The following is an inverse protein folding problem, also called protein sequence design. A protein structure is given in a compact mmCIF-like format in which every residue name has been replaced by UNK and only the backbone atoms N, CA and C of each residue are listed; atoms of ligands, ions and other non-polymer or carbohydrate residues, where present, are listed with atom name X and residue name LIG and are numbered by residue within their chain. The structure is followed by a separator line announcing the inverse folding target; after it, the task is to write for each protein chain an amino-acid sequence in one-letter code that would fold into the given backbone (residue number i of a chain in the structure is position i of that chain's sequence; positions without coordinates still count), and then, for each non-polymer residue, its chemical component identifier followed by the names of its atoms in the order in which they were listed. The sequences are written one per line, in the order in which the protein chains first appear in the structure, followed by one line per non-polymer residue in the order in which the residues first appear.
data_IF_593865155522
#
_entry.id   IF_593865155522
#
_cell.length_a   1.000
_cell.length_b   1.000
_cell.length_c   1.000
_cell.angle_alpha   90.00
_cell.angle_beta   90.00
_cell.angle_gamma   90.00
#
_symmetry.space_group_name_H-M   'P 1'
#
loop_
_entity.id
_entity.type
_entity.pdbx_description
1 polymer ?
#
# COMPACT_ATOMS: atom_id res chain seq x y z
N UNK A 1 35.93 10.50 -23.40
CA UNK A 1 34.52 11.36 -22.31
C UNK A 1 33.67 10.60 -22.79
N UNK A 2 32.95 10.09 -23.73
CA UNK A 2 31.52 9.61 -23.62
C UNK A 2 31.45 8.31 -22.63
N UNK A 3 32.17 7.86 -22.74
CA UNK A 3 32.20 6.26 -22.08
C UNK A 3 32.35 6.36 -20.49
N UNK A 4 33.03 7.38 -19.95
CA UNK A 4 32.53 7.75 -18.92
C UNK A 4 31.23 8.38 -18.23
N UNK A 5 31.14 9.21 -18.69
CA UNK A 5 29.79 9.92 -18.69
C UNK A 5 28.24 9.17 -18.79
N UNK A 6 28.40 8.31 -19.77
CA UNK A 6 27.39 6.89 -20.03
C UNK A 6 27.54 6.51 -18.73
N UNK A 7 28.38 5.74 -18.11
CA UNK A 7 28.74 4.81 -16.83
C UNK A 7 27.89 5.83 -15.49
N UNK A 8 28.27 6.85 -15.30
CA UNK A 8 27.83 7.86 -14.19
C UNK A 8 26.14 7.69 -14.10
N UNK A 9 25.79 7.82 -16.04
CA UNK A 9 24.43 8.53 -15.56
C UNK A 9 23.59 6.94 -15.69
N UNK A 10 24.31 5.88 -15.96
CA UNK A 10 23.60 4.24 -15.76
C UNK A 10 23.43 3.91 -13.83
N UNK A 11 24.85 4.20 -13.14
CA UNK A 11 24.89 4.50 -12.06
C UNK A 11 23.72 5.23 -11.47
N UNK A 12 23.73 6.43 -11.49
CA UNK A 12 22.78 7.37 -10.65
C UNK A 12 21.09 6.72 -11.19
N UNK A 13 20.49 6.20 -12.53
CA UNK A 13 19.29 5.91 -13.04
C UNK A 13 19.24 4.71 -12.09
N UNK A 14 20.42 3.24 -11.82
CA UNK A 14 20.14 2.82 -10.99
C UNK A 14 20.04 2.53 -9.33
N UNK A 15 20.61 4.10 -9.16
CA UNK A 15 20.51 4.49 -7.56
C UNK A 15 19.31 5.31 -7.56
N UNK A 16 18.82 6.07 -8.30
CA UNK A 16 17.27 6.09 -8.19
C UNK A 16 16.25 5.51 -8.19
N UNK A 17 16.72 4.45 -8.83
CA UNK A 17 15.51 2.92 -9.16
C UNK A 17 15.24 2.33 -7.72
N UNK A 18 16.46 2.26 -6.73
CA UNK A 18 16.72 1.72 -5.35
C UNK A 18 16.29 2.34 -4.20
N UNK A 19 16.15 3.66 -4.86
CA UNK A 19 15.58 4.66 -3.28
C UNK A 19 13.75 4.99 -3.85
N UNK A 20 13.70 4.17 -4.97
CA UNK A 20 12.11 4.11 -4.77
C UNK A 20 11.54 3.52 -3.72
N UNK A 21 10.54 4.18 -2.84
CA UNK A 21 9.81 3.35 -1.43
C UNK A 21 9.47 1.95 -2.10
N UNK A 22 9.54 0.71 -1.53
CA UNK A 22 8.84 0.00 -1.72
C UNK A 22 7.43 -0.37 -1.45
N UNK A 23 6.32 -0.01 -2.73
CA UNK A 23 4.97 -0.01 -2.52
C UNK A 23 4.49 -1.46 -2.04
N UNK A 24 4.58 -1.77 -1.16
CA UNK A 24 3.81 -2.90 -0.56
C UNK A 24 2.25 -2.54 -0.59
N UNK A 25 1.27 -3.39 -1.64
CA UNK A 25 0.18 -3.48 -2.09
C UNK A 25 -0.61 -4.00 -1.41
N UNK A 26 -1.18 -4.20 -0.14
CA UNK A 26 -2.58 -5.15 0.29
C UNK A 26 -3.16 -5.22 -1.09
N UNK A 27 -4.12 -6.42 -1.29
CA UNK A 27 -4.76 -6.67 -1.99
C UNK A 27 -5.85 -6.43 -1.80
N UNK A 28 -6.93 -5.33 -2.58
CA UNK A 28 -8.24 -4.22 -2.31
C UNK A 28 -9.33 -4.75 -2.56
N UNK A 29 -9.79 -5.65 -0.89
CA UNK A 29 -11.08 -6.68 -0.76
C UNK A 29 -12.12 -5.65 -0.65
N UNK A 30 -13.35 -5.73 -1.09
CA UNK A 30 -14.55 -5.26 -1.12
C UNK A 30 -15.82 -5.84 -0.05
N UNK A 31 -15.88 -5.39 0.77
CA UNK A 31 -16.90 -6.01 1.72
C UNK A 31 -18.54 -5.50 1.51
N UNK A 32 -19.33 -6.98 1.14
CA UNK A 32 -20.16 -6.29 0.50
C UNK A 32 -21.64 -6.38 2.06
N UNK A 33 -22.49 -4.90 1.92
CA UNK A 33 -23.16 -4.55 2.82
C UNK A 33 -24.63 -5.18 2.44
N UNK A 34 -25.28 -5.76 2.36
CA UNK A 34 -26.46 -6.14 1.63
C UNK A 34 -27.71 -5.34 2.28
N UNK A 35 -28.60 -4.58 1.70
CA UNK A 35 -29.62 -3.90 2.71
C UNK A 35 -30.90 -4.67 2.43
N UNK A 36 -31.81 -4.76 3.44
CA UNK A 36 -33.09 -5.51 3.58
C UNK A 36 -34.19 -4.60 4.60
N UNK A 37 -35.22 -4.96 3.98
CA UNK A 37 -36.48 -4.22 4.80
C UNK A 37 -36.25 -3.83 6.16
N UNK A 38 -35.66 -4.90 6.87
CA UNK A 38 -35.38 -4.59 8.45
C UNK A 38 -33.80 -4.11 8.68
N UNK A 39 -33.20 -3.81 7.80
CA UNK A 39 -32.07 -3.29 8.28
C UNK A 39 -30.66 -3.78 7.08
N UNK A 40 -29.70 -3.49 7.17
CA UNK A 40 -28.07 -4.50 7.00
C UNK A 40 -27.35 -5.56 7.38
N UNK A 41 -27.85 -6.47 6.47
CA UNK A 41 -26.76 -7.93 7.06
C UNK A 41 -25.68 -7.59 6.78
N UNK A 42 -25.04 -7.44 8.31
CA UNK A 42 -23.45 -7.26 9.04
C UNK A 42 -23.81 -5.65 9.05
N UNK A 43 -24.76 -5.43 9.90
CA UNK A 43 -24.59 -3.77 10.20
C UNK A 43 -23.18 -3.04 10.68
N UNK A 44 -22.60 -3.95 11.54
CA UNK A 44 -21.39 -4.13 12.72
C UNK A 44 -20.63 -4.51 12.39
N UNK A 45 -19.22 -3.83 12.26
CA UNK A 45 -18.19 -4.49 11.14
C UNK A 45 -17.02 -3.98 11.94
N UNK A 46 -16.04 -5.27 12.15
CA UNK A 46 -15.21 -5.17 13.23
C UNK A 46 -13.72 -6.74 12.76
N UNK A 47 -14.38 -6.39 11.41
CA UNK A 47 -13.05 -7.72 11.25
C UNK A 47 -11.66 -7.08 10.79
N UNK A 48 -10.76 -7.39 11.59
CA UNK A 48 -9.22 -7.35 11.71
C UNK A 48 -8.88 -7.13 10.24
N UNK A 49 -9.48 -8.03 9.15
CA UNK A 49 -8.73 -7.93 7.51
C UNK A 49 -9.48 -7.00 6.82
N UNK A 50 -10.24 -5.74 7.82
CA UNK A 50 -10.94 -4.50 7.12
C UNK A 50 -9.54 -3.27 7.29
N UNK A 51 -8.35 -3.17 6.01
CA UNK A 51 -7.90 -2.31 6.30
C UNK A 51 -7.75 -1.31 5.33
N UNK A 52 -6.98 0.38 5.69
CA UNK A 52 -6.85 0.96 4.50
C UNK A 52 -7.06 0.33 3.44
N UNK A 53 -7.59 1.65 2.26
CA UNK A 53 -7.43 0.86 0.80
C UNK A 53 -8.78 -0.29 0.97
N UNK A 54 -9.03 -0.43 1.48
CA UNK A 54 -10.20 -1.72 0.90
C UNK A 54 -11.53 -0.60 0.40
N UNK A 55 -13.14 -1.20 0.56
CA UNK A 55 -14.00 -0.57 0.11
C UNK A 55 -15.28 -1.42 0.56
N UNK A 56 -15.90 -0.84 1.00
CA UNK A 56 -17.63 -1.20 0.83
C UNK A 56 -18.63 -0.63 -0.41
N UNK A 57 -18.83 -2.22 -0.24
CA UNK A 57 -20.11 -2.09 -1.75
C UNK A 57 -21.85 -2.28 -1.32
N UNK A 58 -22.40 -1.50 -1.21
CA UNK A 58 -23.81 -1.18 -0.91
C UNK A 58 -24.45 -1.92 -1.83
N UNK A 59 -25.66 -2.46 -1.54
CA UNK A 59 -26.39 -3.59 -2.49
C UNK A 59 -28.11 -3.36 -1.78
N UNK A 60 -28.82 -2.95 -2.77
CA UNK A 60 -30.31 -2.85 -1.98
C UNK A 60 -30.55 -4.10 -2.87
N UNK A 61 -31.54 -4.93 -1.54
CA UNK A 61 -32.12 -6.01 -2.08
C UNK A 61 -33.67 -6.45 -1.46
N UNK A 62 -34.16 -4.73 -0.99
CA UNK A 62 -35.44 -4.98 -0.25
C UNK A 62 -36.71 -4.92 -1.92
N UNK A 63 -37.21 -6.13 -1.75
CA UNK A 63 -38.00 -6.35 -2.38
C UNK A 63 -39.39 -5.94 -2.23
N UNK A 64 -39.15 -4.82 -1.28
CA UNK A 64 -40.48 -4.29 -0.92
C UNK A 64 -41.01 -2.97 -1.59
N UNK A 65 -42.81 -3.07 -2.21
CA UNK A 65 -42.60 -2.41 -3.43
C UNK A 65 -42.51 -0.60 -2.83
N UNK A 66 -42.28 0.21 -3.23
CA UNK A 66 -41.79 1.36 -3.29
C UNK A 66 -40.68 2.28 -2.48
N UNK A 67 -39.80 1.08 -1.99
CA UNK A 67 -38.34 0.99 -1.32
C UNK A 67 -37.59 1.54 -1.67
N UNK A 68 -36.91 2.47 -1.39
CA UNK A 68 -35.67 2.95 -1.56
C UNK A 68 -34.41 3.24 -0.39
N UNK A 69 -32.97 3.13 -0.77
CA UNK A 69 -32.47 3.22 0.43
C UNK A 69 -31.10 4.06 -0.21
N UNK A 70 -30.42 4.81 1.02
CA UNK A 70 -29.45 5.96 0.85
C UNK A 70 -28.66 5.63 1.90
N UNK A 71 -27.03 5.03 1.16
CA UNK A 71 -26.09 4.71 2.12
C UNK A 71 -25.24 6.32 2.28
N UNK A 72 -24.84 6.58 3.95
CA UNK A 72 -24.18 7.80 4.00
C UNK A 72 -22.97 7.21 5.15
N UNK A 73 -22.06 7.82 5.29
CA UNK A 73 -20.83 7.25 5.59
C UNK A 73 -20.07 8.93 6.39
N UNK A 74 -20.10 8.82 7.13
CA UNK A 74 -19.18 9.59 7.91
C UNK A 74 -17.65 9.45 7.95
N UNK A 75 -16.51 10.53 7.23
CA UNK A 75 -15.21 10.30 6.49
C UNK A 75 -14.61 10.47 7.21
N UNK A 76 -14.97 11.89 8.46
CA UNK A 76 -14.21 12.78 8.64
C UNK A 76 -13.66 11.99 10.66
N UNK A 77 -14.85 11.10 10.49
CA UNK A 77 -15.14 10.72 12.22
C UNK A 77 -15.39 11.85 12.83
N UNK A 78 -16.44 12.60 12.80
CA UNK A 78 -16.91 13.70 13.58
C UNK A 78 -18.00 13.33 13.95
N UNK A 79 -18.65 12.36 13.95
CA UNK A 79 -20.12 12.14 14.16
C UNK A 79 -21.44 12.94 13.51
N UNK A 80 -20.97 13.55 12.69
CA UNK A 80 -21.96 14.84 12.15
C UNK A 80 -21.93 14.21 10.17
N UNK A 81 -22.83 13.99 9.73
CA UNK A 81 -23.26 13.91 8.06
C UNK A 81 -22.85 15.06 7.54
N UNK A 82 -22.23 15.78 6.77
CA UNK A 82 -21.89 16.61 6.35
C UNK A 82 -21.67 16.58 4.35
N UNK A 83 -22.69 16.71 3.82
CA UNK A 83 -22.76 16.36 2.46
C UNK A 83 -21.47 16.25 1.72
N UNK A 84 -20.94 17.71 1.82
CA UNK A 84 -19.75 17.84 1.20
C UNK A 84 -18.62 17.47 1.28
N UNK A 85 -18.53 16.72 2.61
CA UNK A 85 -17.19 15.90 2.81
C UNK A 85 -17.49 14.80 3.48
N UNK A 86 -18.81 14.20 3.54
CA UNK A 86 -18.85 13.06 4.00
C UNK A 86 -19.19 12.29 2.59
N UNK A 87 -19.78 10.98 2.31
CA UNK A 87 -20.42 9.97 1.40
C UNK A 87 -21.35 9.95 1.80
N UNK A 88 -22.05 10.12 0.32
CA UNK A 88 -23.79 9.98 0.25
C UNK A 88 -23.63 9.14 -1.02
N UNK A 89 -24.20 7.90 -1.03
CA UNK A 89 -24.63 7.28 -2.14
C UNK A 89 -25.86 7.30 -2.87
N UNK A 90 -25.91 7.22 -3.97
CA UNK A 90 -27.18 7.64 -5.02
C UNK A 90 -28.34 7.00 -4.29
N UNK A 91 -29.61 7.41 -4.30
CA UNK A 91 -31.15 6.88 -4.49
C UNK A 91 -30.98 5.20 -4.83
N UNK A 92 -30.93 4.24 -4.19
CA UNK A 92 -30.83 2.77 -4.51
C UNK A 92 -32.00 2.58 -4.22
N UNK A 93 -32.21 1.47 -5.60
CA UNK A 93 -33.74 0.62 -6.23
C UNK A 93 -33.29 -1.01 -6.13
N UNK A 94 -34.77 -1.48 -6.13
CA UNK A 94 -33.94 -3.27 -5.45
C UNK A 94 -32.65 -3.77 -7.27
N UNK A 95 -34.17 -3.04 -8.38
CA UNK A 95 -33.32 -3.46 -9.35
C UNK A 95 -34.12 -2.66 -10.56
N UNK A 96 -33.07 -2.34 -11.72
CA UNK A 96 -33.08 -1.13 -12.72
C UNK A 96 -33.59 -2.06 -14.03
N UNK A 97 -34.54 -1.54 -14.45
CA UNK A 97 -35.06 -1.78 -16.03
C UNK A 97 -34.23 -1.94 -17.03
N UNK A 98 -33.85 -2.78 -17.86
CA UNK A 98 -33.19 -3.15 -19.16
C UNK A 98 -33.65 -2.82 -20.23
N UNK A 99 -33.03 -2.20 -21.24
CA UNK A 99 -33.62 -2.44 -22.30
C UNK A 99 -33.44 -3.61 -23.53
N UNK A 100 -33.37 -3.79 -24.70
CA UNK A 100 -33.30 -4.96 -25.61
C UNK A 100 -31.85 -4.85 -25.92
N UNK A 101 -31.28 -3.96 -25.40
CA UNK A 101 -29.52 -4.11 -25.48
C UNK A 101 -29.12 -4.73 -24.37
N UNK A 102 -29.34 -4.26 -23.39
CA UNK A 102 -29.20 -4.95 -22.27
C UNK A 102 -28.06 -3.79 -21.25
N UNK A 103 -28.71 -2.18 -22.02
CA UNK A 103 -28.33 -1.25 -20.81
C UNK A 103 -29.43 -0.97 -20.25
N UNK A 104 -29.34 -0.07 -19.09
CA UNK A 104 -30.25 0.88 -18.46
C UNK A 104 -31.54 1.61 -19.14
N UNK A 105 -32.44 1.41 -18.62
CA UNK A 105 -33.93 2.13 -19.48
C UNK A 105 -34.03 3.45 -18.69
N UNK A 106 -33.51 3.86 -17.47
CA UNK A 106 -33.02 4.90 -16.42
C UNK A 106 -31.50 5.03 -16.46
N UNK A 107 -30.86 5.89 -16.51
CA UNK A 107 -29.58 5.85 -16.43
C UNK A 107 -29.17 6.33 -14.95
N UNK A 108 -30.28 7.24 -14.26
CA UNK A 108 -30.09 7.34 -13.19
C UNK A 108 -30.83 6.11 -12.18
N UNK A 109 -30.75 5.31 -12.57
CA UNK A 109 -31.44 4.38 -11.13
C UNK A 109 -30.45 3.41 -11.61
N UNK A 110 -29.98 3.47 -9.52
CA UNK A 110 -28.41 2.82 -8.89
C UNK A 110 -29.57 1.98 -8.51
N UNK A 111 -28.93 0.11 -8.31
CA UNK A 111 -29.04 -1.06 -7.51
C UNK A 111 -28.10 -0.78 -6.61
N UNK A 112 -26.60 -0.11 -6.31
CA UNK A 112 -25.73 -0.84 -5.83
C UNK A 112 -24.71 0.40 -5.88
N UNK A 113 -23.64 1.05 -4.37
CA UNK A 113 -22.68 1.96 -4.41
C UNK A 113 -21.40 1.48 -3.85
N UNK A 114 -20.33 1.93 -3.94
CA UNK A 114 -19.34 1.46 -3.72
C UNK A 114 -18.42 2.50 -2.88
N UNK A 115 -18.14 2.74 -1.96
CA UNK A 115 -16.92 3.79 -1.36
C UNK A 115 -16.07 2.89 -1.16
N UNK A 116 -14.48 3.77 -1.59
CA UNK A 116 -13.51 3.10 -1.48
C UNK A 116 -12.63 3.88 -0.64
N UNK A 117 -11.98 3.14 0.17
CA UNK A 117 -11.45 3.98 1.93
C UNK A 117 -9.51 4.37 0.81
N UNK A 118 -9.29 5.26 0.71
CA UNK A 118 -8.15 5.48 0.69
C UNK A 118 -7.06 4.64 1.22
N UNK A 119 -5.91 4.54 0.56
CA UNK A 119 -4.84 4.20 1.17
C UNK A 119 -4.50 4.87 2.14
N UNK A 120 -4.51 6.03 2.22
CA UNK A 120 -4.25 6.98 3.59
C UNK A 120 -5.19 7.24 4.49
N UNK A 121 -6.38 6.56 3.99
CA UNK A 121 -7.65 6.63 5.35
C UNK A 121 -7.18 7.20 6.97
N UNK A 122 -8.12 7.57 7.49
CA UNK A 122 -7.91 7.85 8.81
C UNK A 122 -8.52 6.40 9.68
N UNK A 123 -7.33 5.79 10.67
CA UNK A 123 -7.43 4.21 11.11
C UNK A 123 -8.86 4.76 12.47
N UNK A 124 -9.72 3.87 12.96
CA UNK A 124 -10.96 3.58 14.02
C UNK A 124 -11.77 3.04 13.28
N UNK A 125 -13.64 3.75 13.95
CA UNK A 125 -14.52 3.90 14.26
C UNK A 125 -14.98 4.77 13.03
N UNK A 126 -15.52 3.97 12.00
CA UNK A 126 -16.54 5.08 10.83
C UNK A 126 -17.86 4.37 11.37
N UNK A 127 -18.54 5.62 11.57
CA UNK A 127 -20.41 5.99 11.70
C UNK A 127 -20.54 5.49 9.97
N UNK A 128 -21.57 5.07 9.88
CA UNK A 128 -22.52 4.81 8.71
C UNK A 128 -23.62 4.90 9.16
N UNK A 129 -24.66 5.50 8.16
CA UNK A 129 -26.13 5.42 8.48
C UNK A 129 -26.99 4.66 7.04
N UNK A 130 -28.01 3.87 7.33
CA UNK A 130 -28.48 3.74 6.05
C UNK A 130 -30.24 4.14 5.86
N UNK A 131 -30.80 5.04 5.33
CA UNK A 131 -31.87 5.75 5.36
C UNK A 131 -32.86 4.58 4.66
N UNK A 132 -34.03 4.58 4.77
CA UNK A 132 -35.07 3.71 4.10
C UNK A 132 -35.85 4.36 3.77
N UNK A 133 -36.91 4.71 2.58
CA UNK A 133 -37.81 5.75 2.51
C UNK A 133 -38.91 4.47 1.79
N UNK A 134 -39.83 4.71 2.37
CA UNK A 134 -40.84 3.67 2.25
C UNK A 134 -42.34 3.93 1.88
N UNK A 135 -43.18 4.66 1.27
CA UNK A 135 -44.54 5.14 1.17
C UNK A 135 -44.43 6.54 2.50
N UNK A 136 -43.41 7.46 2.12
CA UNK A 136 -42.79 8.53 2.99
C UNK A 136 -42.39 8.75 4.35
N UNK A 137 -42.45 6.88 4.74
CA UNK A 137 -41.55 6.99 6.06
C UNK A 137 -40.46 6.79 5.65
N UNK A 138 -39.60 7.54 6.47
CA UNK A 138 -38.15 7.57 6.76
C UNK A 138 -37.62 6.53 7.86
N UNK A 139 -37.02 5.59 7.73
CA UNK A 139 -36.22 5.00 8.54
C UNK A 139 -34.64 5.05 8.39
N UNK A 140 -34.05 5.41 9.50
CA UNK A 140 -32.61 5.36 9.58
C UNK A 140 -32.44 4.21 10.77
N UNK A 141 -31.45 3.90 10.14
CA UNK A 141 -30.20 2.66 10.90
C UNK A 141 -28.95 2.94 11.17
N UNK A 142 -28.34 2.90 12.31
CA UNK A 142 -26.76 3.54 12.37
C UNK A 142 -25.89 2.37 12.46
N UNK A 143 -24.88 2.21 12.27
CA UNK A 143 -23.59 1.24 11.72
C UNK A 143 -22.56 1.64 12.02
N UNK A 144 -22.08 0.29 12.51
CA UNK A 144 -19.97 1.17 12.57
C UNK A 144 -19.32 0.28 12.14
N UNK A 145 -18.10 1.11 11.61
CA UNK A 145 -17.58 -0.37 10.37
C UNK A 145 -15.72 0.44 11.03
N UNK A 146 -15.02 -0.40 11.83
CA UNK A 146 -13.72 -0.65 12.17
C UNK A 146 -12.31 -0.29 10.88
N UNK A 147 -12.09 0.64 10.51
CA UNK A 147 -11.07 0.49 9.61
C UNK A 147 -9.35 0.17 10.25
N UNK A 148 -8.81 -0.96 9.93
CA UNK A 148 -7.39 -1.05 10.37
C UNK A 148 -6.18 -0.25 9.80
N UNK A 149 -4.90 -0.63 10.71
CA UNK A 149 -3.82 0.18 9.72
C UNK A 149 -3.55 -0.97 8.73
N UNK A 150 -2.83 -0.33 7.68
CA UNK A 150 -2.38 -1.51 6.69
C UNK A 150 -0.53 -1.93 6.92
N UNK A 151 -0.71 -2.73 8.05
CA UNK A 151 0.36 -3.10 8.76
C UNK A 151 0.69 -3.94 7.70
N UNK A 152 2.02 -4.81 7.20
CA UNK A 152 2.47 -5.91 6.00
C UNK A 152 3.91 -5.82 7.19
N UNK A 153 4.17 -6.41 8.21
CA UNK A 153 5.02 -6.59 8.89
C UNK A 153 5.74 -8.22 8.64
N UNK A 154 6.54 -8.50 7.46
CA UNK A 154 7.48 -9.24 6.80
C UNK A 154 8.40 -9.80 8.47
N UNK A 155 7.22 -10.92 8.75
CA UNK A 155 7.18 -12.16 9.62
C UNK A 155 7.77 -13.15 9.05
N UNK A 156 7.64 -12.86 7.66
CA UNK A 156 8.54 -13.98 6.65
C UNK A 156 10.02 -14.16 6.75
N UNK A 157 10.84 -15.39 6.99
CA UNK A 157 11.99 -15.61 7.58
C UNK A 157 12.59 -14.96 6.66
N UNK A 158 13.99 -14.56 7.44
CA UNK A 158 15.06 -13.48 6.19
C UNK A 158 15.87 -14.35 5.38
N UNK A 159 16.19 -13.68 4.65
CA UNK A 159 16.98 -14.47 3.52
C UNK A 159 18.15 -14.77 3.59
N UNK A 160 18.67 -16.10 4.17
CA UNK A 160 19.37 -16.87 5.16
C UNK A 160 18.92 -17.85 6.05
N UNK A 161 17.85 -17.07 6.56
CA UNK A 161 16.94 -18.50 7.79
C UNK A 161 16.89 -19.91 7.18
N UNK A 162 17.75 -20.77 8.08
CA UNK A 162 17.60 -22.42 7.89
C UNK A 162 16.07 -22.79 8.18
N UNK A 163 15.69 -23.63 6.85
CA UNK A 163 14.65 -24.04 6.79
C UNK A 163 14.62 -25.52 6.51
N UNK A 164 14.26 -26.01 7.49
CA UNK A 164 14.58 -27.81 8.05
C UNK A 164 15.13 -28.57 9.01
N UNK A 165 15.06 -29.75 9.15
CA UNK A 165 15.38 -30.71 9.88
C UNK A 165 17.38 -30.68 9.69
N UNK A 166 17.75 -29.63 10.57
CA UNK A 166 19.39 -29.47 10.72
C UNK A 166 19.84 -28.09 10.91
N UNK A 167 19.03 -27.45 11.09
CA UNK A 167 19.65 -26.13 11.77
C UNK A 167 19.96 -26.48 13.41
N UNK A 168 21.22 -25.79 13.71
CA UNK A 168 21.39 -26.01 14.99
C UNK A 168 20.97 -25.16 15.67
N UNK A 169 19.52 -25.79 16.80
CA UNK A 169 19.04 -24.97 17.47
C UNK A 169 19.63 -24.56 18.54
N UNK A 170 20.58 -23.07 18.51
CA UNK A 170 20.76 -22.80 19.38
C UNK A 170 19.89 -22.03 20.51
N UNK A 171 19.29 -23.64 21.29
CA UNK A 171 17.90 -22.98 22.50
C UNK A 171 18.55 -21.97 23.32
N UNK A 172 18.08 -20.67 23.71
CA UNK A 172 18.15 -19.91 24.88
C UNK A 172 19.12 -20.42 25.96
N UNK A 173 20.27 -19.55 26.03
CA UNK A 173 20.48 -18.88 27.42
C UNK A 173 20.81 -17.77 27.28
N UNK A 174 19.84 -16.96 28.00
CA UNK A 174 20.45 -15.52 28.68
C UNK A 174 21.16 -15.32 28.92
N UNK A 175 21.69 -14.64 28.34
CA UNK A 175 23.33 -13.94 28.75
C UNK A 175 23.27 -12.48 28.03
N UNK A 176 22.53 -11.78 28.89
CA UNK A 176 23.19 -10.54 28.88
C UNK A 176 24.48 -9.68 28.19
N UNK A 177 24.48 -9.94 26.75
CA UNK A 177 25.77 -9.03 26.20
C UNK A 177 25.55 -7.89 25.52
N UNK A 178 25.19 -7.09 25.99
CA UNK A 178 25.02 -5.32 25.27
C UNK A 178 26.48 -5.41 24.15
N UNK A 179 26.31 -6.41 22.87
CA UNK A 179 26.43 -6.40 21.46
C UNK A 179 25.48 -4.96 20.73
N UNK A 180 25.42 -3.38 20.92
CA UNK A 180 24.69 -2.59 19.66
C UNK A 180 25.21 -3.31 18.39
N UNK A 181 24.66 -4.52 18.02
CA UNK A 181 24.54 -4.90 16.49
C UNK A 181 23.35 -3.53 16.00
N UNK A 182 23.99 -3.24 14.94
CA UNK A 182 23.01 -2.09 14.42
C UNK A 182 22.36 -2.91 13.19
N UNK A 183 20.73 -2.29 13.18
CA UNK A 183 19.96 -3.01 12.43
C UNK A 183 20.06 -3.33 10.76
N UNK A 184 19.92 -4.63 10.41
CA UNK A 184 20.17 -4.92 9.27
C UNK A 184 20.36 -4.27 8.16
N UNK A 185 19.46 -3.15 8.11
CA UNK A 185 19.76 -1.78 7.62
C UNK A 185 20.76 -0.84 7.29
N UNK A 186 21.36 -0.86 8.47
CA UNK A 186 22.23 0.03 8.93
C UNK A 186 23.54 -1.10 8.70
N UNK A 187 23.99 -2.27 8.85
CA UNK A 187 24.84 -3.06 7.93
C UNK A 187 25.08 -3.11 6.72
N UNK A 188 23.87 -3.25 5.89
CA UNK A 188 23.56 -3.49 4.38
C UNK A 188 24.26 -1.64 3.86
N UNK A 189 23.75 -0.80 4.56
CA UNK A 189 24.35 0.79 4.50
C UNK A 189 25.80 0.48 4.72
N UNK A 190 26.55 0.21 5.52
CA UNK A 190 27.92 0.30 6.07
C UNK A 190 28.56 -0.56 5.05
N UNK A 191 28.04 -1.85 4.68
CA UNK A 191 28.69 -2.19 3.13
C UNK A 191 28.87 -1.82 1.45
N UNK A 192 27.35 -0.96 1.74
CA UNK A 192 27.37 0.07 0.42
C UNK A 192 28.68 0.94 0.31
N UNK A 193 28.54 1.63 1.54
CA UNK A 193 29.43 2.85 1.82
C UNK A 193 31.12 1.98 1.72
N UNK A 194 31.68 1.26 2.16
CA UNK A 194 32.39 0.55 2.16
C UNK A 194 33.41 0.02 1.12
N UNK A 195 32.35 -0.54 0.62
CA UNK A 195 32.06 -1.05 -1.21
C UNK A 195 32.29 0.12 -2.36
N UNK A 196 31.45 1.14 -2.11
CA UNK A 196 32.05 2.62 -2.76
C UNK A 196 33.52 2.97 -2.48
N UNK A 197 34.10 3.23 -1.30
CA UNK A 197 35.26 3.38 -0.92
C UNK A 197 36.12 2.66 -1.66
N UNK A 198 35.97 1.44 -1.55
CA UNK A 198 37.02 0.32 -2.19
C UNK A 198 37.00 0.88 -3.41
N UNK A 199 36.12 0.81 -4.52
CA UNK A 199 36.01 1.39 -5.95
C UNK A 199 36.77 2.71 -6.26
N UNK A 200 36.82 3.60 -5.29
CA UNK A 200 37.31 4.86 -5.65
C UNK A 200 38.52 4.74 -5.26
N UNK A 201 39.49 4.06 -4.39
CA UNK A 201 41.51 3.98 -4.13
C UNK A 201 40.97 2.78 -5.42
N UNK A 202 40.31 1.91 -6.05
CA UNK A 202 40.92 1.40 -6.87
C UNK A 202 40.87 1.96 -7.99
N UNK A 203 39.98 2.56 -8.56
CA UNK A 203 40.48 3.86 -10.02
C UNK A 203 41.27 4.58 -9.81
N UNK A 204 41.70 5.45 -8.03
CA UNK A 204 42.80 5.65 -8.33
C UNK A 204 44.22 5.42 -8.30
N UNK A 205 44.05 3.65 -7.77
CA UNK A 205 45.42 3.50 -8.06
C UNK A 205 45.93 2.98 -9.44
N UNK A 206 44.48 2.60 -10.68
CA UNK A 206 44.32 2.83 -11.40
C UNK A 206 45.37 3.92 -12.25
N UNK A 207 44.81 5.08 -12.46
CA UNK A 207 45.04 6.46 -12.08
C UNK A 207 46.59 6.65 -12.31
N UNK A 208 46.76 6.06 -11.03
CA UNK A 208 48.00 6.42 -10.73
C UNK A 208 49.37 5.95 -10.81
N UNK A 209 48.80 4.46 -11.50
CA UNK A 209 50.02 3.40 -12.53
C UNK A 209 49.93 3.95 -14.14
N UNK A 210 48.94 4.39 -14.36
CA UNK A 210 49.10 4.76 -15.72
C UNK A 210 50.03 6.31 -16.09
N UNK A 211 50.17 7.08 -14.82
CA UNK A 211 51.15 8.12 -14.54
C UNK A 211 52.40 8.10 -14.40
N UNK A 212 52.44 6.75 -13.82
CA UNK A 212 53.43 6.54 -13.04
C UNK A 212 54.21 5.60 -14.85
N UNK A 213 53.59 4.92 -15.56
CA UNK A 213 53.94 4.16 -16.83
C UNK A 213 54.40 5.22 -17.95
N UNK A 214 53.64 6.21 -17.86
CA UNK A 214 53.68 7.45 -18.78
C UNK A 214 55.19 8.46 -18.34
N UNK A 215 55.88 8.00 -17.38
CA UNK A 215 56.74 8.98 -16.54
C UNK A 215 58.60 8.17 -16.65
N UNK A 216 58.05 6.50 -16.92
CA UNK A 216 59.07 5.74 -17.61
C UNK A 216 59.35 5.66 -19.28
N UNK A 217 58.15 5.74 -20.08
CA UNK A 217 58.35 6.08 -21.37
C UNK A 217 59.12 7.40 -21.95
N UNK A 218 59.07 7.97 -21.01
CA UNK A 218 59.72 9.54 -20.92
C UNK A 218 61.04 9.27 -20.58
N UNK A 219 61.90 8.89 -20.06
CA UNK A 219 63.04 8.52 -19.62
C UNK A 219 63.90 7.60 -20.61
N UNK A 220 63.47 6.81 -21.33
CA UNK A 220 64.05 5.79 -21.97
C UNK A 220 64.26 6.76 -23.48
N UNK A 221 63.66 7.44 -23.81
CA UNK A 221 63.78 8.36 -25.09
C UNK A 221 64.99 9.03 -25.14
N UNK A 222 65.77 9.15 -24.10
CA UNK A 222 66.73 10.38 -23.81
C UNK A 222 67.83 9.72 -23.54
N UNK A 223 68.24 8.33 -24.53
CA UNK A 223 69.87 7.32 -23.63
C UNK A 223 70.27 6.66 -24.89
N UNK A 224 69.45 6.94 -26.18
CA UNK A 224 70.17 7.04 -27.64
C UNK A 224 70.12 8.24 -28.32
N UNK A 225 71.40 9.30 -28.38
CA UNK A 225 71.95 10.05 -28.96
C UNK A 225 73.37 10.26 -28.82
#
# INVERSE_FOLDING_TARGET
MGRSVVALGLCTMMLCLVALPSMQAHEQKTLSVILLDDGAVYGNISDPSFVQGNAMWFKMEDGTENATMVARLDVNQDGVFNASVDFESGVMMESCELDENGSLVDEECIVSSTYAFPSNASTGMYTYWILRDHNTTVTMWNYTIYVHEDIHEEDGPSPGDCFGAGCETSAAADEDVNSGVPPDEAILQILVILAFVAIIFLSLSIRKDRLSGKSLDSVHASEDE
#
